data_IF_782569063756
#
_entry.id   IF_782569063756
#
_cell.length_a   1.000
_cell.length_b   1.000
_cell.length_c   1.000
_cell.angle_alpha   90.00
_cell.angle_beta   90.00
_cell.angle_gamma   90.00
#
_symmetry.space_group_name_H-M   'P 1'
#
loop_
_entity.id
_entity.type
_entity.pdbx_description
1 polymer ?
#
# COMPACT_ATOMS: atom_id res chain seq x y z
N UNK A 1 -21.38 -16.64 -15.58
CA UNK A 1 -21.90 -17.24 -14.20
C UNK A 1 -20.75 -16.78 -13.25
N UNK A 2 -20.52 -16.05 -12.36
CA UNK A 2 -19.94 -16.48 -11.40
C UNK A 2 -20.20 -17.55 -10.14
N UNK A 3 -19.04 -18.51 -10.07
CA UNK A 3 -19.44 -19.27 -9.26
C UNK A 3 -19.34 -18.96 -7.86
N UNK A 4 -20.74 -19.46 -6.96
CA UNK A 4 -21.18 -19.04 -5.88
C UNK A 4 -20.05 -19.63 -4.69
N UNK A 5 -19.53 -18.47 -3.81
CA UNK A 5 -18.28 -19.03 -2.79
C UNK A 5 -18.30 -19.20 -1.69
N UNK A 6 -19.79 -20.11 -1.62
CA UNK A 6 -20.35 -21.25 -0.35
C UNK A 6 -20.81 -22.66 -1.29
N UNK A 7 -20.57 -22.81 -2.54
CA UNK A 7 -21.05 -23.85 -3.48
C UNK A 7 -21.12 -24.58 -2.93
N UNK A 8 -22.94 -25.41 -3.57
CA UNK A 8 -23.12 -26.44 -3.00
C UNK A 8 -22.44 -27.46 -4.08
N UNK A 9 -21.55 -26.86 -5.05
CA UNK A 9 -20.87 -27.26 -6.09
C UNK A 9 -19.57 -28.17 -5.79
N UNK A 10 -19.25 -27.74 -4.57
CA UNK A 10 -17.79 -27.76 -3.70
C UNK A 10 -17.86 -29.66 -3.91
N UNK A 11 -16.51 -29.87 -4.26
CA UNK A 11 -16.37 -31.68 -3.78
C UNK A 11 -15.94 -32.39 -2.64
N UNK A 12 -16.90 -31.33 -1.67
CA UNK A 12 -16.87 -31.43 -0.03
C UNK A 12 -17.83 -32.16 0.23
N UNK A 13 -18.78 -32.05 -0.65
CA UNK A 13 -20.11 -32.59 0.22
C UNK A 13 -20.78 -33.86 0.21
N UNK A 14 -20.03 -34.24 -1.21
CA UNK A 14 -19.89 -36.43 -0.76
C UNK A 14 -18.70 -36.63 -0.57
N UNK A 15 -18.55 -37.15 0.82
CA UNK A 15 -17.61 -37.64 0.94
C UNK A 15 -17.13 -38.76 0.38
N UNK A 16 -16.39 -38.25 -1.08
CA UNK A 16 -15.78 -39.22 -2.17
C UNK A 16 -14.51 -39.37 -2.09
N UNK A 17 -13.61 -39.59 -1.93
CA UNK A 17 -12.17 -39.24 -2.67
C UNK A 17 -11.76 -39.24 -3.85
N UNK A 18 -11.77 -37.74 -3.92
CA UNK A 18 -10.85 -37.26 -5.27
C UNK A 18 -9.73 -37.38 -5.31
N UNK A 19 -9.88 -38.49 -6.42
CA UNK A 19 -8.02 -39.06 -7.03
C UNK A 19 -7.42 -37.25 -7.23
N UNK A 20 -6.33 -37.34 -7.33
CA UNK A 20 -5.57 -35.74 -7.58
C UNK A 20 -5.73 -36.34 -9.14
N UNK A 21 -6.29 -35.32 -10.12
CA UNK A 21 -6.18 -35.04 -11.40
C UNK A 21 -4.68 -35.32 -12.04
N UNK A 22 -3.76 -36.15 -12.59
CA UNK A 22 -2.43 -36.81 -13.12
C UNK A 22 -2.42 -35.34 -14.18
N UNK A 23 -1.54 -34.33 -13.48
CA UNK A 23 -1.19 -33.09 -14.49
C UNK A 23 0.25 -33.71 -15.12
N UNK A 24 -0.57 -33.55 -16.38
CA UNK A 24 0.45 -33.98 -17.52
C UNK A 24 1.54 -32.61 -17.77
N UNK A 25 2.60 -32.92 -17.86
CA UNK A 25 3.59 -31.85 -17.83
C UNK A 25 3.87 -30.95 -19.13
N UNK A 26 3.30 -29.94 -18.92
CA UNK A 26 3.07 -28.79 -19.90
C UNK A 26 4.28 -28.12 -20.06
N UNK A 27 4.87 -27.91 -21.27
CA UNK A 27 6.40 -27.46 -21.86
C UNK A 27 5.79 -25.98 -21.63
N UNK A 28 7.00 -25.92 -20.22
CA UNK A 28 7.30 -24.38 -19.88
C UNK A 28 7.82 -23.26 -20.85
N UNK A 29 6.89 -22.72 -21.42
CA UNK A 29 7.31 -21.57 -22.32
C UNK A 29 7.84 -20.30 -21.60
N UNK A 30 8.94 -20.27 -21.64
CA UNK A 30 9.53 -18.77 -21.42
C UNK A 30 9.30 -17.45 -21.65
N UNK A 31 8.23 -16.69 -21.45
CA UNK A 31 7.95 -15.56 -22.59
C UNK A 31 9.04 -14.33 -21.79
N UNK A 32 9.10 -13.96 -22.83
CA UNK A 32 9.85 -12.09 -22.35
C UNK A 32 9.01 -11.51 -21.16
N UNK A 33 9.44 -10.56 -20.27
CA UNK A 33 8.87 -10.19 -19.45
C UNK A 33 8.62 -9.25 -20.36
N UNK A 34 7.06 -8.58 -20.05
CA UNK A 34 5.71 -7.62 -20.59
C UNK A 34 6.86 -6.52 -20.44
N UNK A 35 6.73 -5.15 -21.02
CA UNK A 35 7.47 -4.14 -20.46
C UNK A 35 6.19 -3.26 -20.12
N UNK A 36 6.79 -2.57 -19.03
CA UNK A 36 6.18 -2.05 -17.70
C UNK A 36 6.60 -0.27 -18.26
N UNK A 37 5.52 0.18 -19.48
CA UNK A 37 6.15 1.88 -19.32
C UNK A 37 5.73 2.76 -18.46
N UNK A 38 4.51 2.15 -17.58
CA UNK A 38 4.33 2.90 -16.46
C UNK A 38 5.85 3.57 -15.42
N UNK A 39 6.10 2.51 -15.55
CA UNK A 39 7.43 3.07 -14.65
C UNK A 39 8.27 3.98 -15.19
N UNK A 40 8.20 4.91 -16.65
CA UNK A 40 8.83 5.85 -17.00
C UNK A 40 7.58 7.05 -17.34
N UNK A 41 6.71 6.69 -16.75
CA UNK A 41 5.19 7.57 -17.00
C UNK A 41 4.64 8.32 -15.45
N UNK A 42 4.70 9.62 -15.28
CA UNK A 42 4.26 10.12 -13.84
C UNK A 42 3.17 10.56 -14.50
N UNK A 43 2.45 10.99 -13.36
CA UNK A 43 0.85 11.57 -13.47
C UNK A 43 1.02 13.01 -12.84
N UNK A 44 0.54 13.91 -13.83
CA UNK A 44 0.60 15.45 -13.48
C UNK A 44 -0.66 15.19 -12.65
N UNK A 45 -0.30 15.81 -11.51
CA UNK A 45 -1.49 16.54 -10.67
C UNK A 45 -2.04 18.17 -11.08
N UNK A 46 -3.61 17.91 -10.43
CA UNK A 46 -3.62 19.56 -11.00
C UNK A 46 -2.94 20.52 -9.80
N UNK A 47 -2.50 22.16 -10.12
CA UNK A 47 -1.81 23.03 -9.42
C UNK A 47 -2.30 22.75 -7.78
N UNK A 48 -1.36 23.13 -6.97
CA UNK A 48 -1.67 23.35 -5.47
C UNK A 48 -2.82 24.27 -5.55
N UNK A 49 -2.58 25.52 -6.59
CA UNK A 49 -3.06 27.15 -6.51
C UNK A 49 -5.04 26.33 -6.98
N UNK A 50 -5.12 25.67 -8.07
CA UNK A 50 -6.44 25.24 -8.33
C UNK A 50 -6.83 24.07 -7.46
N UNK A 51 -6.01 23.50 -6.37
CA UNK A 51 -6.84 22.52 -5.82
C UNK A 51 -7.52 23.32 -4.26
N UNK A 52 -6.48 24.14 -4.32
CA UNK A 52 -6.79 25.19 -2.84
C UNK A 52 -8.24 25.60 -3.07
N UNK A 53 -8.60 26.67 -4.34
CA UNK A 53 -9.60 27.05 -4.96
C UNK A 53 -10.86 26.18 -5.04
N UNK A 54 -10.93 24.83 -5.88
CA UNK A 54 -11.66 23.63 -6.15
C UNK A 54 -11.71 22.77 -5.09
N UNK A 55 -13.19 22.52 -4.40
CA UNK A 55 -13.27 21.19 -3.63
C UNK A 55 -13.37 20.31 -4.53
N UNK A 56 -13.80 20.08 -5.73
CA UNK A 56 -14.22 19.16 -6.87
C UNK A 56 -12.40 18.62 -7.33
N UNK A 57 -11.55 19.91 -8.22
CA UNK A 57 -10.52 18.99 -7.86
C UNK A 57 -9.60 18.63 -6.81
N UNK A 58 -9.74 19.09 -5.34
CA UNK A 58 -9.39 18.70 -4.44
C UNK A 58 -9.86 16.92 -4.40
N UNK A 59 -10.94 17.21 -4.31
CA UNK A 59 -11.51 15.05 -4.49
C UNK A 59 -10.89 14.52 -5.98
N UNK A 60 -10.97 15.21 -6.95
CA UNK A 60 -10.38 14.40 -7.97
C UNK A 60 -8.53 14.09 -7.48
N UNK A 61 -7.95 14.91 -7.29
CA UNK A 61 -6.54 15.08 -7.02
C UNK A 61 -6.50 13.85 -5.99
N UNK A 62 -7.32 13.78 -4.85
CA UNK A 62 -7.22 13.03 -3.66
C UNK A 62 -7.41 11.44 -4.46
N UNK A 63 -8.53 11.40 -5.17
CA UNK A 63 -8.72 10.34 -5.92
C UNK A 63 -7.55 9.33 -6.40
N UNK A 64 -7.28 10.21 -7.48
CA UNK A 64 -5.64 9.96 -7.96
C UNK A 64 -4.77 9.52 -6.92
N UNK A 65 -4.52 10.04 -5.98
CA UNK A 65 -3.33 9.76 -4.95
C UNK A 65 -3.66 8.59 -4.49
N UNK A 66 -4.90 8.33 -4.27
CA UNK A 66 -5.54 6.80 -3.53
C UNK A 66 -5.06 6.04 -4.39
N UNK A 67 -5.64 6.00 -5.61
CA UNK A 67 -5.59 5.02 -7.07
C UNK A 67 -3.72 4.30 -7.05
N UNK A 68 -2.66 5.75 -6.63
CA UNK A 68 -1.44 5.36 -6.82
C UNK A 68 -0.86 5.31 -5.63
N UNK A 69 -1.49 5.02 -4.78
CA UNK A 69 -0.83 4.61 -3.48
C UNK A 69 -0.50 2.86 -3.64
N UNK A 70 -0.71 1.86 -4.28
CA UNK A 70 -0.09 0.70 -4.94
C UNK A 70 0.82 0.09 -4.86
N UNK A 71 1.75 -0.21 -4.50
CA UNK A 71 2.94 -0.40 -5.31
C UNK A 71 3.19 -1.27 -6.43
N UNK A 72 2.06 -2.22 -6.22
CA UNK A 72 2.42 -3.13 -7.64
C UNK A 72 1.71 -2.50 -8.87
N UNK A 73 0.96 -0.97 -8.69
CA UNK A 73 0.80 -0.50 -10.40
C UNK A 73 1.19 1.28 -9.69
N UNK A 74 1.65 1.41 -8.54
CA UNK A 74 1.83 2.82 -8.43
C UNK A 74 2.49 3.64 -9.40
N UNK A 75 2.38 4.46 -9.68
CA UNK A 75 3.43 5.99 -10.96
C UNK A 75 4.15 6.77 -9.83
N UNK A 76 4.99 7.53 -10.40
CA UNK A 76 5.32 8.86 -9.73
C UNK A 76 4.08 9.80 -9.95
N UNK A 77 4.41 10.78 -8.99
CA UNK A 77 2.62 11.64 -9.14
C UNK A 77 3.70 12.90 -8.93
N UNK A 78 3.11 13.79 -9.76
CA UNK A 78 4.09 15.26 -9.69
C UNK A 78 2.92 16.10 -9.73
N UNK A 79 3.08 17.21 -8.85
CA UNK A 79 2.18 18.40 -8.69
C UNK A 79 3.16 19.61 -8.56
N UNK A 80 2.40 20.69 -9.36
CA UNK A 80 3.07 21.96 -9.18
C UNK A 80 2.59 23.16 -8.13
N UNK A 81 3.66 23.57 -7.59
CA UNK A 81 3.47 24.21 -6.51
C UNK A 81 4.20 25.60 -6.46
N UNK A 82 3.53 26.98 -7.14
CA UNK A 82 3.88 28.09 -7.32
C UNK A 82 5.26 27.67 -8.61
N UNK A 83 6.17 28.36 -8.37
CA UNK A 83 7.40 27.79 -9.04
C UNK A 83 8.24 26.40 -8.85
N UNK A 84 7.73 26.01 -8.08
CA UNK A 84 8.00 24.57 -7.85
C UNK A 84 7.53 23.20 -8.10
N UNK A 85 8.02 22.30 -8.15
CA UNK A 85 7.39 21.16 -8.99
C UNK A 85 7.36 19.87 -7.57
N UNK A 86 6.19 19.18 -6.70
CA UNK A 86 6.72 18.30 -5.88
C UNK A 86 6.36 17.89 -6.64
N UNK A 87 7.57 16.30 -6.62
CA UNK A 87 7.91 15.11 -6.86
C UNK A 87 7.67 13.89 -6.14
N UNK A 88 6.93 13.23 -5.76
CA UNK A 88 6.32 11.99 -5.07
C UNK A 88 6.44 10.64 -6.37
N UNK A 89 7.57 9.95 -5.46
CA UNK A 89 8.10 8.47 -5.93
C UNK A 89 7.12 7.33 -5.68
N UNK A 90 6.60 6.37 -6.28
CA UNK A 90 6.44 5.53 -6.13
C UNK A 90 6.59 4.62 -4.94
N UNK A 91 5.56 3.74 -4.37
CA UNK A 91 5.60 3.53 -3.15
C UNK A 91 6.29 2.31 -3.00
N UNK A 92 7.33 2.51 -2.51
CA UNK A 92 7.84 1.22 -2.02
C UNK A 92 6.78 -0.24 -1.96
N UNK A 93 8.08 -1.29 -2.48
CA UNK A 93 7.50 -3.19 -2.18
C UNK A 93 7.07 -3.35 -0.97
N UNK A 94 6.24 -4.02 -0.15
CA UNK A 94 6.15 -4.17 0.84
C UNK A 94 7.46 -4.90 1.58
N UNK A 95 8.12 -4.60 2.62
CA UNK A 95 9.05 -5.66 3.10
C UNK A 95 8.63 -6.52 3.69
N UNK A 96 9.09 -8.19 3.82
CA UNK A 96 8.58 -9.17 3.91
C UNK A 96 8.66 -9.06 5.74
N UNK A 97 8.04 -10.43 6.08
CA UNK A 97 7.88 -10.28 7.83
C UNK A 97 9.13 -10.31 8.30
N UNK A 98 10.00 -10.93 7.71
CA UNK A 98 11.75 -10.76 8.63
C UNK A 98 11.92 -9.22 8.39
N UNK A 99 12.32 -9.01 7.44
CA UNK A 99 12.92 -7.59 7.02
C UNK A 99 11.86 -6.55 8.38
N UNK A 100 10.91 -6.61 8.34
CA UNK A 100 9.90 -5.25 9.35
C UNK A 100 10.00 -6.13 10.56
N UNK A 101 10.01 -7.61 11.02
CA UNK A 101 10.63 -7.75 12.49
C UNK A 101 11.95 -6.90 12.27
N UNK A 102 12.79 -7.30 11.52
CA UNK A 102 14.17 -6.98 12.19
C UNK A 102 14.15 -5.01 12.59
N UNK A 103 13.04 -4.55 11.11
CA UNK A 103 13.24 -2.99 11.59
C UNK A 103 12.65 -2.71 12.84
N UNK A 104 11.83 -3.40 13.23
CA UNK A 104 10.74 -3.39 14.80
C UNK A 104 11.67 -3.64 15.88
N UNK A 105 12.91 -4.52 15.57
CA UNK A 105 13.87 -5.10 16.61
C UNK A 105 14.61 -4.42 17.09
N UNK A 106 15.06 -3.23 16.07
CA UNK A 106 16.05 -1.92 16.38
C UNK A 106 15.97 -1.15 17.50
N UNK A 107 17.39 -0.80 18.25
CA UNK A 107 17.69 -0.55 19.59
C UNK A 107 16.73 1.29 20.01
N UNK A 108 15.68 1.20 19.38
CA UNK A 108 14.77 2.54 19.27
C UNK A 108 14.22 2.67 21.03
N UNK A 109 14.80 3.75 21.63
CA UNK A 109 14.42 4.38 22.47
C UNK A 109 12.68 4.46 23.53
N UNK A 110 12.34 4.20 22.84
CA UNK A 110 10.74 4.48 23.40
C UNK A 110 9.96 5.69 23.61
N UNK A 111 10.89 6.18 23.60
CA UNK A 111 10.85 7.51 24.71
C UNK A 111 10.52 8.88 23.63
N UNK A 112 10.03 9.85 23.91
CA UNK A 112 10.08 11.27 23.37
C UNK A 112 11.40 11.49 23.03
N UNK A 113 11.47 12.45 22.62
CA UNK A 113 12.54 13.42 21.54
C UNK A 113 12.97 14.28 22.75
N UNK A 114 14.40 14.08 22.92
CA UNK A 114 14.75 14.80 23.78
C UNK A 114 14.82 16.54 23.80
N UNK A 115 14.69 17.41 22.55
CA UNK A 115 14.21 18.63 22.58
C UNK A 115 12.57 18.39 23.30
N UNK A 116 11.94 17.68 23.40
CA UNK A 116 10.77 18.24 24.36
C UNK A 116 11.27 18.61 26.07
N UNK A 117 12.11 18.06 26.50
CA UNK A 117 12.65 18.37 27.70
C UNK A 117 10.91 17.68 28.65
N UNK A 118 10.82 18.31 29.55
CA UNK A 118 9.61 18.32 30.24
C UNK A 118 8.15 18.13 30.36
N UNK A 119 8.22 18.73 28.65
CA UNK A 119 6.72 18.41 28.05
C UNK A 119 6.45 17.71 28.31
N UNK A 120 4.48 17.82 28.71
CA UNK A 120 3.48 16.57 29.10
C UNK A 120 3.32 16.35 27.40
N UNK A 121 3.09 15.41 26.85
CA UNK A 121 2.84 15.11 25.62
C UNK A 121 1.47 13.85 25.37
N UNK A 122 0.31 14.41 25.46
CA UNK A 122 -0.72 13.66 25.53
C UNK A 122 -0.70 12.29 24.75
N UNK A 123 -0.57 12.28 23.54
CA UNK A 123 0.02 10.93 22.96
C UNK A 123 0.89 9.68 23.35
N UNK A 124 1.66 10.59 24.17
CA UNK A 124 3.09 9.38 24.40
C UNK A 124 1.83 8.65 25.93
N UNK A 125 1.73 9.78 26.74
CA UNK A 125 0.75 9.15 27.98
C UNK A 125 -0.24 7.79 27.48
N UNK A 126 -0.72 8.17 26.52
CA UNK A 126 -1.82 6.87 26.50
C UNK A 126 -0.88 5.96 25.88
N UNK A 127 -0.11 5.67 24.74
CA UNK A 127 0.62 4.56 24.15
C UNK A 127 1.77 4.26 24.72
N UNK A 128 2.32 4.96 25.29
CA UNK A 128 3.55 4.66 26.07
C UNK A 128 3.34 2.75 26.67
N UNK A 129 2.24 2.48 27.13
CA UNK A 129 1.70 0.84 27.98
C UNK A 129 1.07 0.32 26.76
N UNK A 130 0.97 0.91 25.71
CA UNK A 130 0.12 0.07 24.62
C UNK A 130 1.32 -1.38 23.46
N UNK A 131 0.78 -2.32 23.45
CA UNK A 131 1.28 -3.19 22.33
C UNK A 131 1.18 -3.28 20.64
N UNK A 132 1.75 -3.05 19.90
CA UNK A 132 1.84 -2.76 18.68
C UNK A 132 1.49 -4.12 18.03
N UNK A 133 0.14 -4.20 17.45
CA UNK A 133 -0.83 -5.09 17.14
C UNK A 133 -0.74 -4.95 15.69
N UNK A 134 -0.41 -3.73 14.86
CA UNK A 134 -0.59 -3.45 13.40
C UNK A 134 1.18 -3.02 12.69
N UNK A 135 1.63 -3.59 11.79
CA UNK A 135 2.71 -2.57 11.21
C UNK A 135 2.75 -1.72 10.35
N UNK A 136 1.75 -1.49 10.27
CA UNK A 136 1.33 -0.66 9.17
C UNK A 136 -0.02 -0.15 8.85
N UNK A 137 -0.89 0.59 8.21
CA UNK A 137 -2.00 1.05 7.83
C UNK A 137 -1.91 1.31 6.32
N UNK A 138 -2.54 0.44 5.64
CA UNK A 138 -3.03 0.45 4.01
C UNK A 138 -3.90 1.88 3.90
N UNK A 139 -3.86 3.00 4.85
CA UNK A 139 -4.29 4.18 3.96
C UNK A 139 -5.97 4.33 3.69
N UNK A 140 -5.99 5.45 3.24
CA UNK A 140 -7.83 5.72 3.11
C UNK A 140 -8.55 6.31 4.11
N UNK A 141 -7.61 7.07 4.89
CA UNK A 141 -8.33 7.53 6.57
C UNK A 141 -7.90 9.35 5.72
N UNK A 142 -8.97 9.81 5.71
CA UNK A 142 -8.98 11.40 5.21
C UNK A 142 -8.85 12.15 5.89
#
# INVERSE_FOLDING_TARGET
PIPHPYGEDLPCADNKPVAPKKQEAKAVTVQPPRPKPWEKTYVLLPSFEKVKGDKVLYAHASRILHHETNPGCARALMQKHGDRYVWINPPAIPLSTEEMDSVFALPYKRVPHPAYGNARIPAYEMIRFSVNIMRGCFGGCS
#
